data_IF_229135195441
#
_entry.id   IF_229135195441
#
_cell.length_a   1.000
_cell.length_b   1.000
_cell.length_c   1.000
_cell.angle_alpha   90.00
_cell.angle_beta   90.00
_cell.angle_gamma   90.00
#
_symmetry.space_group_name_H-M   'P 1'
#
loop_
_entity.id
_entity.type
_entity.pdbx_description
1 polymer ?
#
# COMPACT_ATOMS: atom_id res chain seq x y z
N UNK A 1 -11.98 -9.58 -29.05
CA UNK A 1 -11.47 -8.42 -29.40
C UNK A 1 -10.98 -8.14 -28.23
N UNK A 2 -9.67 -7.63 -27.57
CA UNK A 2 -9.56 -7.44 -26.29
C UNK A 2 -9.77 -5.85 -25.73
N UNK A 3 -10.79 -5.44 -25.36
CA UNK A 3 -11.16 -3.86 -24.79
C UNK A 3 -9.93 -3.62 -24.14
N UNK A 4 -9.46 -2.13 -24.90
CA UNK A 4 -8.19 -1.70 -24.37
C UNK A 4 -8.60 -0.81 -23.13
N UNK A 5 -7.38 -1.10 -22.35
CA UNK A 5 -7.79 -0.51 -20.58
C UNK A 5 -6.85 0.13 -20.27
N UNK A 6 -5.78 0.69 -21.45
CA UNK A 6 -4.47 1.51 -20.95
C UNK A 6 -4.85 2.92 -20.95
N UNK A 7 -4.69 3.38 -20.06
CA UNK A 7 -4.58 5.03 -20.05
C UNK A 7 -3.35 5.53 -20.62
N UNK A 8 -3.01 6.66 -21.35
CA UNK A 8 -2.26 7.77 -21.29
C UNK A 8 -2.05 8.33 -20.59
N UNK A 9 -1.73 9.12 -19.90
CA UNK A 9 -1.04 10.03 -18.82
C UNK A 9 0.24 11.28 -19.82
N UNK A 10 0.38 12.49 -20.25
CA UNK A 10 0.97 13.11 -20.97
C UNK A 10 1.31 14.08 -19.71
N UNK A 11 3.04 13.97 -19.31
CA UNK A 11 3.46 14.86 -17.96
C UNK A 11 3.78 16.34 -18.40
N UNK A 12 3.80 16.56 -19.85
CA UNK A 12 4.35 17.70 -20.34
C UNK A 12 2.97 19.24 -20.64
N UNK A 13 3.66 20.09 -19.63
CA UNK A 13 2.97 21.10 -19.57
C UNK A 13 1.60 21.42 -19.13
N UNK A 14 0.99 20.40 -18.55
CA UNK A 14 -0.49 20.57 -17.50
C UNK A 14 -0.19 21.03 -16.16
N UNK A 15 -1.16 22.06 -15.52
CA UNK A 15 -0.67 22.37 -14.11
C UNK A 15 -1.96 21.11 -13.77
N UNK A 16 -2.54 20.59 -14.21
CA UNK A 16 -3.59 19.46 -13.56
C UNK A 16 -3.10 17.86 -13.58
N UNK A 17 -1.19 17.83 -14.10
CA UNK A 17 -0.07 16.32 -14.33
C UNK A 17 -0.82 16.18 -13.24
N UNK A 18 -0.40 16.79 -11.85
CA UNK A 18 -0.15 16.00 -10.40
C UNK A 18 -1.50 15.47 -9.76
N UNK A 19 -2.41 16.19 -10.23
CA UNK A 19 -3.74 15.93 -9.70
C UNK A 19 -4.30 14.72 -10.50
N UNK A 20 -4.04 14.63 -12.37
CA UNK A 20 -4.01 12.89 -12.85
C UNK A 20 -3.30 12.12 -12.59
N UNK A 21 -1.74 12.31 -11.77
CA UNK A 21 -1.37 11.32 -11.82
C UNK A 21 -1.72 10.39 -10.58
N UNK A 22 -2.17 11.51 -9.07
CA UNK A 22 -2.50 11.17 -7.88
C UNK A 22 -4.05 9.97 -8.21
N UNK A 23 -4.70 10.83 -9.07
CA UNK A 23 -6.15 10.14 -8.99
C UNK A 23 -5.49 8.66 -10.04
N UNK A 24 -4.74 8.90 -11.00
CA UNK A 24 -4.60 7.39 -11.76
C UNK A 24 -3.53 6.52 -10.66
N UNK A 25 -2.72 7.22 -10.11
CA UNK A 25 -2.05 5.70 -8.74
C UNK A 25 -3.21 5.37 -7.89
N UNK A 26 -4.66 5.91 -7.68
CA UNK A 26 -5.08 5.28 -6.63
C UNK A 26 -5.90 4.52 -7.20
N UNK A 27 -6.65 4.77 -8.47
CA UNK A 27 -7.20 3.69 -9.55
C UNK A 27 -6.57 2.78 -10.27
N UNK A 28 -5.50 2.78 -11.08
CA UNK A 28 -4.99 2.08 -12.14
C UNK A 28 -3.79 1.67 -11.42
N UNK A 29 -3.24 0.40 -12.31
CA UNK A 29 -1.65 -0.19 -12.13
C UNK A 29 -0.94 0.78 -12.85
N UNK A 30 0.11 1.79 -12.49
CA UNK A 30 1.11 1.90 -13.61
C UNK A 30 1.99 0.70 -14.22
N UNK A 31 1.93 0.87 -15.54
CA UNK A 31 2.87 0.16 -16.92
C UNK A 31 4.25 0.25 -17.06
N UNK A 32 4.47 2.08 -17.14
CA UNK A 32 5.59 2.45 -17.77
C UNK A 32 5.59 3.69 -17.63
N UNK A 33 6.48 4.33 -17.16
CA UNK A 33 6.77 5.85 -16.60
C UNK A 33 7.34 6.84 -17.08
N UNK A 34 8.09 6.44 -18.80
CA UNK A 34 8.77 7.32 -19.51
C UNK A 34 8.55 9.32 -19.25
N UNK A 35 9.76 9.92 -19.45
CA UNK A 35 9.72 11.34 -19.22
C UNK A 35 9.01 12.12 -19.69
N UNK A 36 8.42 11.73 -20.38
CA UNK A 36 7.05 12.61 -21.33
C UNK A 36 5.52 11.76 -21.26
N UNK A 37 5.52 10.53 -21.10
CA UNK A 37 4.40 9.87 -21.55
C UNK A 37 4.16 8.78 -20.32
N UNK A 38 3.14 8.88 -19.56
CA UNK A 38 2.91 7.50 -18.64
C UNK A 38 1.78 6.67 -18.75
N UNK A 39 1.89 5.48 -19.12
CA UNK A 39 1.12 4.29 -19.05
C UNK A 39 0.64 3.63 -17.75
N UNK A 40 -0.51 3.50 -17.84
CA UNK A 40 -1.32 2.99 -16.41
C UNK A 40 -2.62 1.63 -16.97
N UNK A 41 -2.48 1.22 -16.44
CA UNK A 41 -3.96 -0.19 -16.95
C UNK A 41 -4.60 -0.31 -15.66
N UNK A 42 -5.93 0.02 -16.20
CA UNK A 42 -6.97 -0.58 -15.31
C UNK A 42 -7.19 -1.81 -15.21
N UNK A 43 -7.49 -2.41 -13.79
CA UNK A 43 -7.60 -3.66 -13.61
C UNK A 43 -8.83 -4.02 -12.67
N UNK A 44 -9.35 -4.79 -12.89
CA UNK A 44 -9.78 -5.32 -11.71
C UNK A 44 -9.49 -5.10 -10.53
N UNK A 45 -8.60 -5.64 -9.77
CA UNK A 45 -8.13 -5.20 -8.60
C UNK A 45 -7.44 -4.06 -8.48
N UNK A 46 -7.28 -2.77 -9.25
CA UNK A 46 -6.75 -1.90 -9.07
C UNK A 46 -8.33 -0.80 -8.48
N UNK A 47 -9.28 -1.28 -9.74
CA UNK A 47 -10.64 -0.34 -9.05
C UNK A 47 -11.43 -1.06 -7.59
N UNK A 48 -11.01 -2.42 -7.41
CA UNK A 48 -11.51 -3.07 -5.98
C UNK A 48 -10.41 -2.03 -4.94
N UNK A 49 -9.24 -1.77 -5.07
CA UNK A 49 -8.25 -1.22 -4.31
C UNK A 49 -8.81 0.24 -3.95
N UNK A 50 -9.29 1.42 -5.34
CA UNK A 50 -10.37 2.68 -5.24
C UNK A 50 -11.44 2.87 -4.21
N UNK A 51 -11.91 1.41 -5.01
CA UNK A 51 -13.50 1.97 -4.03
C UNK A 51 -12.99 0.84 -2.13
N UNK A 52 -11.95 0.49 -2.17
CA UNK A 52 -11.61 0.30 -0.79
C UNK A 52 -11.15 1.71 0.25
N UNK A 53 -10.54 2.63 -0.32
CA UNK A 53 -10.17 3.43 -0.43
C UNK A 53 -11.31 4.86 0.43
N UNK A 54 -12.33 4.49 -0.56
CA UNK A 54 -13.59 5.08 -0.34
C UNK A 54 -14.01 5.95 -2.28
N UNK A 55 -13.60 5.70 -2.83
CA UNK A 55 -13.86 6.53 -3.82
C UNK A 55 -14.79 5.63 -4.81
N UNK A 56 -16.40 6.31 -4.55
CA UNK A 56 -17.35 6.15 -5.54
C UNK A 56 -16.91 5.57 -6.76
N UNK A 57 -17.93 4.64 -7.63
CA UNK A 57 -17.91 4.74 -8.37
C UNK A 57 -18.37 5.37 -9.89
N UNK A 58 -19.81 6.22 -9.08
CA UNK A 58 -19.56 7.58 -10.37
C UNK A 58 -18.30 8.36 -10.02
N UNK A 59 -17.95 8.58 -8.68
CA UNK A 59 -16.73 9.76 -8.79
C UNK A 59 -15.95 9.31 -9.68
N UNK A 60 -15.71 8.44 -9.86
CA UNK A 60 -14.32 7.63 -10.80
C UNK A 60 -14.74 7.49 -12.07
N UNK A 61 -15.94 7.59 -12.64
CA UNK A 61 -16.21 7.71 -14.04
C UNK A 61 -16.46 9.49 -13.71
N UNK A 62 -17.12 10.51 -13.44
CA UNK A 62 -17.18 11.73 -13.48
C UNK A 62 -15.75 12.60 -13.98
N UNK A 63 -14.56 11.87 -12.40
CA UNK A 63 -13.23 12.73 -12.84
C UNK A 63 -12.34 11.81 -13.84
N UNK A 64 -12.95 10.78 -13.94
CA UNK A 64 -11.73 10.24 -15.25
C UNK A 64 -12.45 10.95 -16.70
N UNK A 65 -14.10 11.37 -16.75
CA UNK A 65 -14.50 12.04 -17.99
C UNK A 65 -13.94 13.68 -17.69
N UNK A 66 -13.92 13.76 -17.25
CA UNK A 66 -13.07 15.18 -16.53
C UNK A 66 -11.70 15.77 -17.18
N UNK A 67 -10.86 14.43 -16.64
CA UNK A 67 -9.72 14.61 -16.94
C UNK A 67 -8.96 14.44 -17.95
N UNK A 68 -10.21 13.51 -19.00
CA UNK A 68 -9.84 12.67 -20.57
C UNK A 68 -10.04 13.89 -21.50
N UNK A 69 -9.12 13.59 -22.32
CA UNK A 69 -9.14 14.65 -23.59
C UNK A 69 -10.06 14.18 -24.83
N UNK A 70 -10.74 12.84 -24.58
CA UNK A 70 -11.68 11.89 -25.42
C UNK A 70 -12.65 11.45 -24.50
N UNK A 71 -14.15 11.44 -25.02
CA UNK A 71 -15.20 10.63 -24.38
C UNK A 71 -14.62 9.23 -23.98
N UNK A 72 -15.12 8.86 -22.94
CA UNK A 72 -14.79 7.68 -22.09
C UNK A 72 -15.30 6.40 -23.22
N UNK A 73 -15.06 5.55 -23.87
CA UNK A 73 -15.35 4.72 -24.28
C UNK A 73 -16.78 3.81 -23.73
N UNK A 74 -18.22 3.47 -24.11
CA UNK A 74 -19.15 3.06 -23.00
C UNK A 74 -18.47 1.76 -22.89
N UNK A 75 -17.68 1.15 -23.18
CA UNK A 75 -17.60 -0.40 -22.47
C UNK A 75 -16.13 -0.17 -21.48
N UNK A 76 -15.91 0.95 -21.04
CA UNK A 76 -14.87 1.25 -20.13
C UNK A 76 -15.59 1.69 -19.16
N UNK A 77 -16.75 2.14 -19.40
CA UNK A 77 -17.70 2.58 -17.73
C UNK A 77 -18.10 1.28 -17.78
N UNK A 78 -19.28 0.65 -18.33
CA UNK A 78 -19.44 -0.63 -18.22
C UNK A 78 -18.60 -1.47 -17.49
N UNK A 79 -17.42 -1.44 -17.97
CA UNK A 79 -16.00 -2.38 -17.06
C UNK A 79 -16.00 -1.96 -15.62
N UNK A 80 -16.07 -0.40 -15.17
CA UNK A 80 -15.56 0.22 -14.44
C UNK A 80 -17.32 -0.20 -13.20
N UNK A 81 -18.42 -0.02 -13.69
CA UNK A 81 -19.36 -0.14 -13.08
C UNK A 81 -19.33 -1.77 -12.90
N UNK A 82 -19.20 -2.54 -13.48
CA UNK A 82 -19.46 -4.33 -13.83
C UNK A 82 -18.25 -4.37 -12.18
N UNK A 83 -16.77 -3.98 -12.07
CA UNK A 83 -15.98 -4.20 -11.02
C UNK A 83 -16.04 -3.54 -9.83
N UNK A 84 -17.16 -2.56 -9.96
CA UNK A 84 -17.38 -1.71 -8.20
C UNK A 84 -18.34 -2.01 -7.95
N UNK A 85 -19.95 -2.91 -8.67
CA UNK A 85 -21.47 -2.79 -8.15
C UNK A 85 -21.19 -3.72 -7.17
N UNK A 86 -20.32 -5.09 -7.43
CA UNK A 86 -20.34 -6.36 -6.67
C UNK A 86 -19.74 -5.57 -5.08
N UNK A 87 -19.00 -4.72 -4.62
CA UNK A 87 -18.59 -3.98 -3.67
C UNK A 87 -19.39 -4.10 -2.41
N UNK A 88 -20.49 -2.50 -3.18
CA UNK A 88 -21.27 -2.42 -2.05
C UNK A 88 -22.34 -3.38 -1.39
N UNK A 89 -22.85 -4.46 -1.82
CA UNK A 89 -23.53 -5.21 -1.43
C UNK A 89 -22.85 -6.47 -0.47
N UNK A 90 -21.73 -6.63 -0.09
CA UNK A 90 -20.95 -7.68 0.82
C UNK A 90 -20.57 -6.85 2.35
N UNK A 91 -21.44 -6.71 3.30
CA UNK A 91 -21.74 -5.96 3.86
C UNK A 91 -20.33 -5.80 5.33
N UNK A 92 -19.35 -6.93 5.09
CA UNK A 92 -17.96 -7.15 5.47
C UNK A 92 -17.05 -6.23 5.24
N UNK A 93 -16.31 -5.68 6.22
CA UNK A 93 -15.19 -4.64 6.02
C UNK A 93 -14.21 -6.01 5.20
N UNK A 94 -14.27 -5.39 3.83
CA UNK A 94 -12.79 -6.16 2.87
C UNK A 94 -11.65 -5.92 3.23
N UNK A 95 -11.56 -4.79 3.70
CA UNK A 95 -10.02 -4.26 4.44
C UNK A 95 -10.01 -4.55 6.11
N UNK A 96 -9.23 -5.84 6.83
CA UNK A 96 -9.03 -5.70 7.42
C UNK A 96 -8.12 -4.42 8.20
N UNK A 97 -9.06 -3.80 9.03
CA UNK A 97 -8.59 -2.83 9.84
C UNK A 97 -7.47 -3.01 11.17
N UNK A 98 -6.70 -2.57 11.38
CA UNK A 98 -6.48 -2.82 12.67
C UNK A 98 -6.32 -1.91 13.59
N UNK A 99 -7.48 -1.18 14.70
CA UNK A 99 -7.03 -0.54 15.54
C UNK A 99 -6.44 -0.94 16.55
N UNK A 100 -4.70 -0.15 16.37
CA UNK A 100 -3.94 -0.33 17.09
C UNK A 100 -3.88 0.81 18.26
N UNK A 101 -4.49 2.04 18.36
CA UNK A 101 -4.47 2.78 19.06
C UNK A 101 -5.45 2.30 20.31
N UNK A 102 -6.86 2.13 19.77
CA UNK A 102 -7.72 1.42 21.41
C UNK A 102 -7.75 -0.44 20.82
N UNK A 103 -6.30 -1.01 20.78
CA UNK A 103 -6.02 -2.15 21.24
C UNK A 103 -5.50 -2.17 22.28
N UNK A 104 -6.12 -3.00 23.58
CA UNK A 104 -6.11 -2.69 24.74
C UNK A 104 -5.84 -4.54 25.49
N UNK A 105 -5.44 -5.60 24.39
CA UNK A 105 -5.85 -6.92 24.43
C UNK A 105 -4.25 -6.87 24.21
N UNK A 106 -3.74 -6.27 23.39
CA UNK A 106 -1.51 -6.53 22.96
C UNK A 106 -1.60 -5.38 23.79
N UNK A 107 0.12 -5.85 24.27
CA UNK A 107 0.81 -4.75 25.06
C UNK A 107 1.56 -4.02 24.02
N UNK A 108 1.53 -2.56 24.53
CA UNK A 108 2.10 -1.39 23.81
C UNK A 108 4.14 -2.05 24.21
N UNK A 109 4.41 -1.44 23.28
CA UNK A 109 5.99 -1.62 22.99
C UNK A 109 6.25 -0.28 22.68
N UNK A 110 7.39 0.20 23.83
CA UNK A 110 8.36 1.63 23.35
C UNK A 110 9.42 1.00 22.30
N UNK A 111 8.95 1.54 21.37
CA UNK A 111 9.83 1.78 20.11
C UNK A 111 9.30 2.94 19.62
N UNK A 112 10.50 3.61 19.14
CA UNK A 112 10.91 4.94 18.91
C UNK A 112 11.57 5.00 17.74
N UNK A 113 11.41 5.56 16.70
CA UNK A 113 12.04 6.05 15.57
C UNK A 113 13.54 6.67 15.88
N UNK A 114 14.63 6.81 15.33
CA UNK A 114 15.77 7.72 16.10
C UNK A 114 15.38 8.92 15.49
N UNK A 115 15.44 10.09 15.81
CA UNK A 115 15.61 11.41 15.11
C UNK A 115 16.60 11.78 14.07
N UNK A 116 17.50 10.59 13.61
CA UNK A 116 18.22 10.71 11.85
C UNK A 116 17.14 9.80 11.19
N UNK A 117 16.36 9.16 11.77
CA UNK A 117 15.54 8.00 11.17
C UNK A 117 14.61 8.64 10.18
N UNK A 118 14.02 9.69 9.36
CA UNK A 118 13.38 10.06 8.77
C UNK A 118 12.77 9.51 7.57
N UNK A 119 11.85 8.83 6.69
CA UNK A 119 11.60 8.40 5.77
C UNK A 119 11.51 9.74 4.57
N UNK A 120 11.90 9.07 3.43
CA UNK A 120 12.05 10.20 2.39
C UNK A 120 10.34 10.35 2.46
N UNK A 121 9.87 11.39 1.04
CA UNK A 121 8.59 11.81 1.10
C UNK A 121 7.83 10.73 0.43
N UNK A 122 8.12 9.50 -0.46
CA UNK A 122 7.70 8.76 -1.13
C UNK A 122 7.11 7.94 -0.16
N UNK A 123 7.95 7.62 1.06
CA UNK A 123 8.10 6.91 2.00
C UNK A 123 7.16 7.09 2.86
N UNK A 124 6.67 8.05 3.34
CA UNK A 124 5.97 8.90 4.28
C UNK A 124 4.36 8.79 3.07
N UNK A 125 4.05 9.07 1.90
CA UNK A 125 3.03 9.26 1.28
C UNK A 125 2.54 7.19 1.17
N UNK A 126 3.80 6.73 1.58
CA UNK A 126 3.04 5.03 0.89
C UNK A 126 2.69 4.93 2.28
N UNK A 127 3.00 5.58 3.35
CA UNK A 127 2.48 5.05 5.48
C UNK A 127 1.26 5.58 5.52
N UNK A 128 1.20 7.16 4.64
CA UNK A 128 -0.18 7.68 4.96
C UNK A 128 -1.25 7.12 4.18
N UNK A 129 -1.16 6.08 3.20
CA UNK A 129 -2.09 5.55 2.61
C UNK A 129 -2.25 4.12 3.68
N UNK A 130 -1.34 3.47 4.01
CA UNK A 130 -1.65 2.16 5.03
C UNK A 130 -2.47 2.39 6.36
N UNK A 131 -1.70 3.96 6.93
CA UNK A 131 -2.65 4.31 8.30
C UNK A 131 -3.16 5.79 8.31
N UNK A 132 -4.79 5.34 9.01
CA UNK A 132 -5.85 6.60 8.81
C UNK A 132 -6.55 6.62 10.31
N UNK A 133 -6.24 7.40 11.19
CA UNK A 133 -6.87 8.00 12.20
C UNK A 133 -6.58 6.72 13.38
N UNK A 134 -5.30 6.39 13.34
CA UNK A 134 -5.36 5.28 14.03
C UNK A 134 -5.66 4.22 13.88
N UNK A 135 -5.50 4.10 12.57
CA UNK A 135 -5.97 2.90 12.15
C UNK A 135 -4.99 2.08 10.99
N UNK A 136 -4.60 0.62 11.17
CA UNK A 136 -3.50 0.03 9.97
C UNK A 136 -4.47 -0.55 9.15
N UNK A 137 -4.84 -0.35 7.63
CA UNK A 137 -4.96 -0.84 6.75
C UNK A 137 -4.36 -2.16 6.49
N UNK A 138 -4.67 -3.33 6.21
CA UNK A 138 -4.01 -4.13 5.37
C UNK A 138 -3.93 -4.20 3.95
N UNK A 139 -1.92 -4.12 3.52
CA UNK A 139 -1.88 -3.67 2.13
C UNK A 139 -0.84 -4.25 1.34
N UNK A 140 0.16 -4.44 0.24
CA UNK A 140 0.49 -4.46 -0.02
C UNK A 140 1.99 -2.89 -0.68
N UNK A 141 2.61 -2.53 -0.25
CA UNK A 141 3.81 -1.29 -0.71
C UNK A 141 4.54 -2.27 -1.61
N UNK A 142 5.16 -1.69 -2.60
CA UNK A 142 5.87 -1.89 -3.67
C UNK A 142 7.11 -1.43 -3.94
N UNK A 143 8.16 -1.07 -3.31
CA UNK A 143 9.10 -0.26 -3.30
C UNK A 143 10.09 -0.78 -4.27
N UNK A 144 11.30 -0.48 -5.26
CA UNK A 144 12.00 -0.87 -5.83
C UNK A 144 13.31 -1.24 -5.02
N UNK A 145 14.62 -2.04 -4.90
CA UNK A 145 15.53 -2.43 -4.74
C UNK A 145 16.57 -1.56 -4.18
N UNK A 146 16.86 -0.73 -2.90
CA UNK A 146 17.57 -0.09 -2.75
C UNK A 146 16.66 1.70 -2.12
N UNK A 147 15.85 1.40 -1.97
CA UNK A 147 14.82 2.59 -1.92
C UNK A 147 14.33 2.30 -0.20
N UNK A 148 15.10 1.91 0.49
CA UNK A 148 14.64 1.93 1.89
C UNK A 148 13.10 1.05 2.33
N UNK A 149 12.80 0.12 1.58
CA UNK A 149 12.11 -1.33 2.09
C UNK A 149 11.98 -1.49 3.66
N UNK A 150 12.87 -1.62 3.90
CA UNK A 150 13.35 -1.90 5.79
C UNK A 150 12.82 -0.60 5.86
N UNK A 151 13.18 0.55 6.17
CA UNK A 151 13.06 1.31 6.92
C UNK A 151 11.41 2.13 6.65
N UNK A 152 10.67 1.91 5.39
CA UNK A 152 9.48 1.93 5.54
C UNK A 152 8.55 0.62 6.55
N UNK A 153 8.98 -0.44 6.70
CA UNK A 153 8.61 -1.72 7.54
C UNK A 153 8.76 -1.40 9.11
N UNK A 154 10.07 -0.56 9.12
CA UNK A 154 10.29 -0.44 10.64
C UNK A 154 9.49 0.66 11.18
N UNK A 155 9.72 2.02 10.40
CA UNK A 155 7.99 2.63 10.20
C UNK A 155 6.80 2.79 11.13
N UNK A 156 6.74 1.40 9.66
CA UNK A 156 5.42 1.14 10.01
C UNK A 156 5.18 0.19 11.33
N UNK A 157 6.06 -0.71 11.81
CA UNK A 157 6.21 -0.91 13.28
C UNK A 157 5.94 -0.27 14.66
N UNK A 158 6.97 0.91 13.96
CA UNK A 158 6.78 2.18 15.25
C UNK A 158 6.05 2.52 15.31
N UNK A 159 4.79 3.05 14.16
CA UNK A 159 3.55 3.77 14.39
C UNK A 159 2.33 2.64 14.96
N UNK A 160 2.51 1.26 14.71
CA UNK A 160 1.77 0.38 15.53
C UNK A 160 1.91 0.18 17.06
N UNK A 161 3.62 0.55 17.47
CA UNK A 161 3.87 0.27 18.94
C UNK A 161 3.67 -0.95 19.33
N UNK A 162 3.06 -2.06 18.50
CA UNK A 162 2.69 -3.52 19.11
C UNK A 162 3.42 -4.76 17.93
N UNK A 163 3.35 -5.92 18.61
CA UNK A 163 4.18 -7.09 18.61
C UNK A 163 4.24 -7.47 16.95
N UNK A 164 5.42 -7.14 16.48
CA UNK A 164 5.55 -7.59 15.03
C UNK A 164 6.03 -8.51 14.37
N UNK A 165 5.89 -9.60 13.28
CA UNK A 165 6.27 -10.15 12.53
C UNK A 165 6.76 -9.84 11.33
N UNK A 166 8.24 -10.35 11.02
CA UNK A 166 8.95 -9.74 9.50
C UNK A 166 9.32 -11.17 9.13
N UNK A 167 8.35 -11.50 8.17
CA UNK A 167 8.66 -12.95 7.29
C UNK A 167 9.39 -12.41 6.10
N UNK A 168 10.75 -13.38 5.65
CA UNK A 168 11.40 -13.05 4.77
C UNK A 168 12.00 -14.39 4.33
N UNK A 169 12.23 -15.01 2.86
CA UNK A 169 12.46 -15.73 2.48
C UNK A 169 13.73 -16.47 2.23
N UNK A 170 14.91 -16.10 3.19
CA UNK A 170 15.96 -16.42 3.30
C UNK A 170 16.87 -16.17 5.05
N UNK A 171 18.02 -16.42 5.14
CA UNK A 171 18.18 -16.35 6.27
C UNK A 171 19.24 -14.92 5.97
N UNK A 172 20.02 -14.55 4.81
CA UNK A 172 20.81 -13.62 4.77
C UNK A 172 19.94 -12.11 5.31
N UNK A 173 18.53 -12.02 4.55
CA UNK A 173 17.05 -11.17 4.19
C UNK A 173 16.61 -11.41 6.00
N UNK A 174 16.31 -12.09 6.61
CA UNK A 174 16.34 -12.35 7.89
C UNK A 174 17.24 -11.41 8.99
N UNK A 175 18.46 -11.47 8.59
CA UNK A 175 19.82 -10.64 9.31
C UNK A 175 19.57 -9.31 8.71
N UNK A 176 19.68 -9.20 7.94
CA UNK A 176 19.15 -8.02 6.94
C UNK A 176 18.26 -6.59 7.78
N UNK A 177 17.14 -7.57 8.09
CA UNK A 177 15.81 -6.65 8.82
C UNK A 177 16.06 -6.61 10.07
N UNK A 178 16.46 -7.94 10.96
CA UNK A 178 17.15 -7.62 12.34
C UNK A 178 17.95 -6.46 12.19
N UNK A 179 19.11 -6.52 11.74
CA UNK A 179 20.55 -4.90 11.73
C UNK A 179 18.97 -4.00 11.16
N UNK A 180 18.46 -3.76 10.47
CA UNK A 180 17.77 -2.16 10.10
C UNK A 180 17.05 -2.23 11.18
N UNK A 181 16.05 -3.13 12.14
CA UNK A 181 15.52 -2.98 13.41
C UNK A 181 16.67 -2.22 13.97
N UNK A 182 17.48 -3.14 15.06
CA UNK A 182 18.40 -2.61 15.60
C UNK A 182 18.94 -1.01 15.44
N UNK A 183 18.70 -0.73 14.11
CA UNK A 183 19.63 0.33 13.69
C UNK A 183 18.96 1.71 13.87
N UNK A 184 17.42 1.27 13.30
CA UNK A 184 16.60 1.91 13.53
C UNK A 184 15.83 2.71 15.06
N UNK A 185 15.42 1.73 15.87
CA UNK A 185 15.47 1.36 16.70
C UNK A 185 15.93 2.34 18.26
N UNK A 186 15.41 3.02 18.79
CA UNK A 186 16.44 3.95 20.11
C UNK A 186 16.82 3.31 20.98
N UNK A 187 16.06 1.90 21.44
CA UNK A 187 16.19 1.04 23.04
C UNK A 187 16.60 -0.06 22.50
N UNK A 188 17.49 -0.78 23.31
CA UNK A 188 18.52 -2.20 23.75
C UNK A 188 17.54 -3.14 23.50
N UNK A 189 15.91 -2.95 24.83
CA UNK A 189 15.40 -3.92 24.76
C UNK A 189 14.29 -4.73 23.84
N UNK A 190 14.46 -4.48 22.27
CA UNK A 190 13.33 -4.88 21.52
C UNK A 190 14.04 -6.81 21.26
N UNK A 191 13.61 -7.14 21.63
CA UNK A 191 13.68 -9.06 21.56
C UNK A 191 13.29 -9.36 19.88
N UNK A 192 14.34 -9.25 18.84
CA UNK A 192 14.63 -9.40 18.13
C UNK A 192 14.77 -11.04 17.58
N UNK A 193 13.32 -11.87 17.73
CA UNK A 193 13.35 -12.96 18.25
C UNK A 193 13.28 -14.02 16.35
N UNK A 194 14.45 -14.67 15.91
CA UNK A 194 14.94 -15.22 14.56
C UNK A 194 14.49 -16.66 14.90
N UNK A 195 13.63 -16.74 14.10
CA UNK A 195 12.93 -17.92 13.88
C UNK A 195 13.36 -18.90 12.85
N UNK A 196 13.63 -19.55 11.92
CA UNK A 196 13.97 -20.42 10.56
C UNK A 196 12.73 -21.66 10.63
N UNK A 197 12.18 -20.92 9.17
CA UNK A 197 10.44 -22.13 9.32
C UNK A 197 11.34 -23.40 9.46
N UNK A 198 12.24 -23.97 8.95
CA UNK A 198 12.91 -25.32 8.76
C UNK A 198 12.97 -25.69 10.36
N UNK A 199 12.73 -25.58 11.45
CA UNK A 199 13.01 -25.53 12.93
C UNK A 199 11.33 -24.98 13.58
N UNK A 200 10.57 -24.95 12.97
CA UNK A 200 8.55 -24.53 12.98
C UNK A 200 8.47 -26.18 12.86
N UNK A 201 9.08 -27.07 12.75
CA UNK A 201 8.35 -28.52 12.86
C UNK A 201 7.28 -27.83 14.49
N UNK A 202 5.81 -28.18 13.73
CA UNK A 202 4.74 -28.58 14.98
C UNK A 202 5.16 -29.03 16.03
N UNK A 203 4.92 -28.84 16.85
CA UNK A 203 4.78 -29.61 18.20
C UNK A 203 3.49 -30.13 18.44
N UNK A 204 3.07 -31.16 17.66
CA UNK A 204 2.39 -31.91 17.79
C UNK A 204 2.05 -31.65 19.51
N UNK A 205 1.33 -31.44 19.88
CA UNK A 205 0.75 -32.23 21.10
C UNK A 205 0.50 -33.61 20.71
N UNK A 206 1.06 -34.20 21.54
CA UNK A 206 0.56 -35.89 22.14
C UNK A 206 -0.93 -35.69 23.08
#
# INVERSE_FOLDING_TARGET
MGFCRQIFLETLSSPLYKQASDFLTAIAEPFSRPEFLHEYNLTRQSLYAAVLVGLETETIIVVLNELAKTELPKELVDFIHASTEKYGKVNYPLLEEYDFENDTINPDLEMELKPQAQPRPYQEESLSIMFENGRARSGIIVLPCGAGKSLVGVSAACRIKKSCLCLATNVVSVNQWAFQFKLWFGQERVKIVIKLLSAIQLKKKE
#
